data_IF_019785610923
#
_entry.id   IF_019785610923
#
_cell.length_a   1.000
_cell.length_b   1.000
_cell.length_c   1.000
_cell.angle_alpha   90.00
_cell.angle_beta   90.00
_cell.angle_gamma   90.00
#
_symmetry.space_group_name_H-M   'P 1'
#
loop_
_entity.id
_entity.type
_entity.pdbx_description
1 polymer ?
#
# COMPACT_ATOMS: atom_id res chain seq x y z
N UNK A 1 -3.60 6.64 -9.65
CA UNK A 1 -5.02 6.57 -8.07
C UNK A 1 -4.65 8.05 -7.54
N UNK A 2 -5.94 8.09 -6.96
CA UNK A 2 -5.74 9.25 -5.84
C UNK A 2 -5.94 8.56 -4.48
N UNK A 3 -4.94 9.70 -3.86
CA UNK A 3 -4.65 8.55 -2.10
C UNK A 3 -6.01 9.31 -1.16
N UNK A 4 -6.57 8.48 -0.96
CA UNK A 4 -8.09 8.51 0.18
C UNK A 4 -7.51 9.24 1.18
N UNK A 5 -6.67 8.50 2.16
CA UNK A 5 -6.45 8.36 3.07
C UNK A 5 -4.69 7.49 3.36
N UNK A 6 -3.90 8.15 4.72
CA UNK A 6 -2.67 8.16 4.71
C UNK A 6 -2.61 7.09 6.45
N UNK A 7 -2.59 5.95 6.09
CA UNK A 7 -2.44 5.27 7.56
C UNK A 7 -1.52 5.37 8.58
N UNK A 8 -1.51 5.18 9.74
CA UNK A 8 -0.17 4.97 10.71
C UNK A 8 0.87 4.12 10.26
N UNK A 9 2.02 4.61 9.99
CA UNK A 9 3.32 3.51 9.65
C UNK A 9 3.48 2.90 11.52
N UNK A 10 3.53 1.52 10.95
CA UNK A 10 3.96 0.61 12.03
C UNK A 10 5.14 -0.04 11.43
N UNK A 11 6.06 -0.09 12.61
CA UNK A 11 7.96 -0.41 12.47
C UNK A 11 7.46 -1.63 13.96
N UNK A 12 8.69 -2.24 13.71
CA UNK A 12 9.18 -3.28 14.84
C UNK A 12 10.74 -3.90 14.31
N UNK A 13 10.81 -5.12 14.94
CA UNK A 13 12.39 -5.72 14.99
C UNK A 13 11.57 -6.97 14.40
N UNK A 14 12.41 -7.51 13.41
CA UNK A 14 12.01 -9.08 13.52
C UNK A 14 13.09 -9.99 14.10
N UNK A 15 12.11 -10.98 15.05
CA UNK A 15 12.69 -11.78 15.62
C UNK A 15 13.48 -13.00 15.50
N UNK A 16 13.60 -12.99 13.77
CA UNK A 16 14.15 -14.10 13.29
C UNK A 16 15.52 -13.63 13.22
N UNK A 17 15.37 -12.08 12.67
CA UNK A 17 16.92 -11.47 12.04
C UNK A 17 17.19 -10.65 12.78
N UNK A 18 16.64 -10.10 13.69
CA UNK A 18 16.94 -8.78 14.72
C UNK A 18 17.16 -7.50 13.77
N UNK A 19 16.37 -7.67 12.34
CA UNK A 19 15.97 -6.58 11.34
C UNK A 19 15.21 -5.94 11.67
N UNK A 20 15.27 -3.90 11.56
CA UNK A 20 14.17 -3.43 12.15
C UNK A 20 13.53 -3.48 10.62
N UNK A 21 12.22 -3.19 10.77
CA UNK A 21 10.93 -3.08 9.34
C UNK A 21 9.94 -2.08 10.35
N UNK A 22 9.38 -1.58 8.64
CA UNK A 22 8.37 -1.00 8.62
C UNK A 22 7.28 -0.94 7.68
N UNK A 23 6.42 -0.38 7.75
CA UNK A 23 4.73 -0.69 7.01
C UNK A 23 4.13 0.37 6.98
N UNK A 24 2.97 0.77 5.91
CA UNK A 24 2.92 1.73 5.94
C UNK A 24 0.89 1.48 4.86
N UNK A 25 0.16 1.42 5.52
CA UNK A 25 -1.32 1.31 4.61
C UNK A 25 -1.81 2.81 4.08
N UNK A 26 -2.03 2.55 2.53
CA UNK A 26 -2.52 3.59 1.88
C UNK A 26 -3.71 3.37 1.75
N UNK A 27 -4.75 4.25 1.70
CA UNK A 27 -5.97 3.86 0.69
C UNK A 27 -6.23 4.37 -0.56
N UNK A 28 -5.97 3.50 -1.68
CA UNK A 28 -6.39 4.76 -2.84
C UNK A 28 -7.46 4.34 -3.68
N UNK A 29 -7.61 5.40 -4.67
CA UNK A 29 -9.35 4.68 -4.88
C UNK A 29 -8.60 4.83 -6.77
N UNK A 30 -9.26 4.54 -7.24
CA UNK A 30 -9.04 4.47 -9.26
C UNK A 30 -9.76 6.04 -9.28
N UNK A 31 -8.81 6.42 -10.06
CA UNK A 31 -9.11 7.78 -10.80
C UNK A 31 -10.19 7.47 -12.03
N UNK A 32 -11.57 7.20 -12.46
CA UNK A 32 -12.50 6.73 -13.09
C UNK A 32 -13.39 7.86 -13.22
N UNK A 33 -14.65 7.95 -14.24
CA UNK A 33 -15.62 8.84 -14.71
C UNK A 33 -16.55 7.86 -14.00
N UNK A 34 -16.33 7.08 -12.62
CA UNK A 34 -17.02 6.00 -12.39
C UNK A 34 -18.18 6.65 -11.63
N UNK A 35 -19.12 6.46 -10.81
CA UNK A 35 -20.25 6.55 -9.95
C UNK A 35 -19.84 6.06 -8.47
N UNK A 36 -19.48 4.87 -8.68
CA UNK A 36 -18.47 4.02 -7.66
C UNK A 36 -16.95 3.80 -7.79
N UNK A 37 -16.10 4.72 -7.46
CA UNK A 37 -14.75 4.16 -8.10
C UNK A 37 -14.27 3.15 -7.02
N UNK A 38 -13.53 1.74 -7.83
CA UNK A 38 -12.78 1.24 -7.17
C UNK A 38 -11.68 1.64 -5.91
N UNK A 39 -11.49 1.57 -4.67
CA UNK A 39 -10.74 1.46 -3.42
C UNK A 39 -9.99 0.26 -3.36
N UNK A 40 -8.56 0.53 -3.39
CA UNK A 40 -7.74 -0.65 -2.91
C UNK A 40 -7.08 -0.25 -1.61
N UNK A 41 -7.02 -1.25 -0.65
CA UNK A 41 -5.70 -0.80 0.55
C UNK A 41 -4.96 -1.51 0.19
N UNK A 42 -3.07 -1.04 -0.08
CA UNK A 42 -2.10 -1.05 -0.64
C UNK A 42 -1.12 -0.50 0.16
N UNK A 43 -0.44 -1.41 0.66
CA UNK A 43 0.66 -1.73 1.35
C UNK A 43 2.02 -0.92 1.00
N UNK A 44 2.93 -0.20 1.52
CA UNK A 44 4.38 0.21 1.44
C UNK A 44 5.20 -0.32 2.90
N UNK A 45 6.34 -1.07 2.16
CA UNK A 45 7.23 -1.33 2.66
C UNK A 45 8.84 -0.64 3.03
N UNK A 46 9.53 -0.62 4.07
CA UNK A 46 10.60 -0.53 4.00
C UNK A 46 11.12 0.93 3.51
N UNK A 47 11.94 1.12 3.18
CA UNK A 47 12.65 2.73 2.20
C UNK A 47 10.97 3.21 1.47
N UNK A 48 10.46 2.23 1.06
CA UNK A 48 9.10 3.13 0.18
C UNK A 48 8.34 3.62 0.57
N UNK A 49 8.21 3.39 2.37
CA UNK A 49 7.38 4.35 3.22
C UNK A 49 8.04 5.55 3.49
N UNK A 50 8.91 5.41 3.51
CA UNK A 50 9.97 7.30 3.64
C UNK A 50 9.99 7.84 2.35
N UNK A 51 9.86 7.13 1.04
CA UNK A 51 10.03 7.79 -0.16
C UNK A 51 8.24 8.47 -0.17
N UNK A 52 7.22 7.86 -0.01
CA UNK A 52 5.80 8.10 -0.28
C UNK A 52 5.58 9.26 0.13
N UNK A 53 5.66 10.57 -0.14
CA UNK A 53 5.41 11.84 0.12
C UNK A 53 4.18 12.12 -0.40
N UNK A 54 3.72 11.71 -1.28
CA UNK A 54 1.99 11.96 -1.36
C UNK A 54 1.01 12.06 -0.09
N UNK A 55 -0.07 13.47 -0.28
CA UNK A 55 -0.64 13.53 0.64
C UNK A 55 -2.46 12.77 0.54
N UNK A 56 -3.06 13.25 1.02
CA UNK A 56 -4.70 12.93 1.40
C UNK A 56 -4.97 13.77 0.02
N UNK A 57 -5.73 13.11 -0.82
CA UNK A 57 -6.10 13.59 -2.17
C UNK A 57 -5.15 14.42 -3.11
N UNK A 58 -4.08 13.89 -3.15
CA UNK A 58 -2.95 13.81 -4.16
C UNK A 58 -3.46 12.54 -4.83
N UNK A 59 -3.56 12.97 -6.67
CA UNK A 59 -3.39 12.02 -7.79
C UNK A 59 -2.10 11.38 -8.01
N UNK A 60 -1.94 10.10 -8.06
CA UNK A 60 -0.46 9.54 -8.29
C UNK A 60 -1.11 8.48 -9.39
N UNK A 61 1.00 8.29 -9.95
CA UNK A 61 0.74 6.87 -10.84
C UNK A 61 0.82 5.62 -9.74
N UNK A 62 0.79 4.74 -9.77
CA UNK A 62 0.87 3.64 -8.83
C UNK A 62 1.34 2.16 -9.69
N UNK A 63 1.93 1.49 -9.25
CA UNK A 63 1.81 0.01 -9.64
C UNK A 63 1.91 -1.26 -8.50
N UNK A 64 0.59 -1.48 -8.63
CA UNK A 64 0.33 -2.67 -7.52
C UNK A 64 0.49 -4.29 -7.66
N UNK A 65 1.28 -4.51 -6.73
CA UNK A 65 1.63 -6.13 -7.27
C UNK A 65 0.26 -6.75 -6.20
N UNK A 66 -0.31 -7.79 -6.95
CA UNK A 66 -1.84 -8.33 -5.79
C UNK A 66 -1.40 -9.82 -5.73
N UNK A 67 -1.15 -10.07 -4.73
CA UNK A 67 -0.68 -11.50 -4.30
C UNK A 67 -1.84 -12.25 -3.22
N UNK A 68 -1.90 -13.74 -3.92
CA UNK A 68 -3.14 -14.33 -3.46
C UNK A 68 -1.98 -15.29 -2.44
N UNK A 69 -2.22 -15.48 -1.07
CA UNK A 69 -1.60 -16.75 -0.37
C UNK A 69 -2.86 -17.66 0.31
N UNK A 70 -2.36 -19.03 0.02
CA UNK A 70 -3.05 -20.02 0.69
C UNK A 70 -2.75 -20.64 1.68
N UNK A 71 -3.66 -20.52 2.71
CA UNK A 71 -3.12 -20.97 4.54
C UNK A 71 -4.21 -21.86 4.71
N UNK A 72 -3.72 -23.40 4.94
CA UNK A 72 -4.88 -24.17 5.65
C UNK A 72 -6.36 -23.90 5.27
N UNK A 73 -6.80 -23.83 4.08
CA UNK A 73 -7.32 -23.82 2.74
C UNK A 73 -8.35 -22.75 3.00
N UNK A 74 -7.69 -21.69 3.07
CA UNK A 74 -8.12 -20.43 3.27
C UNK A 74 -7.16 -19.60 2.37
N UNK A 75 -7.87 -18.54 1.74
CA UNK A 75 -7.29 -17.86 0.87
C UNK A 75 -7.35 -15.94 1.10
N UNK A 76 -5.69 -15.52 1.22
CA UNK A 76 -5.58 -14.16 1.63
C UNK A 76 -5.27 -13.17 0.75
N UNK A 77 -6.08 -12.62 0.46
CA UNK A 77 -5.31 -11.27 -0.49
C UNK A 77 -4.17 -10.22 -0.16
N UNK A 78 -3.28 -9.87 -0.98
CA UNK A 78 -2.28 -8.96 -0.55
C UNK A 78 -2.31 -8.14 -1.42
N UNK A 79 -2.40 -6.80 -1.00
CA UNK A 79 -1.77 -5.62 -2.28
C UNK A 79 -0.68 -5.09 -1.78
N UNK A 80 0.16 -5.28 -2.51
CA UNK A 80 1.63 -3.69 -2.19
C UNK A 80 1.92 -2.93 -3.39
N UNK A 81 2.43 -1.81 -3.13
CA UNK A 81 2.88 -0.77 -4.03
C UNK A 81 4.01 -0.99 -4.44
N UNK A 82 4.83 -1.68 -5.62
CA UNK A 82 5.85 -2.16 -6.05
C UNK A 82 6.66 -0.35 -6.59
N UNK A 83 5.85 0.21 -7.04
CA UNK A 83 6.45 1.15 -7.57
C UNK A 83 5.37 3.12 -7.64
N UNK A 84 5.82 4.00 -7.91
CA UNK A 84 4.59 4.99 -7.83
C UNK A 84 5.28 6.01 -8.16
N UNK A 85 4.93 7.08 -8.60
CA UNK A 85 5.12 8.32 -9.41
C UNK A 85 4.49 9.38 -9.02
N UNK A 86 5.35 9.79 -7.84
CA UNK A 86 4.70 11.56 -7.31
C UNK A 86 4.99 12.88 -8.31
N UNK A 87 3.81 13.99 -8.50
CA UNK A 87 4.62 14.88 -9.05
C UNK A 87 4.62 15.83 -8.32
#
# INVERSE_FOLDING_TARGET
>A
MKVVKLLATQSGVSQQTGNPWKSREVVLEAVQNAIHPDRYVARLFGDAVDKFTAKEGDVIGVALHHRVEEYNGRYFGKTSIVDFEQS
#
